data_IF_204570921499
#
_entry.id   IF_204570921499
#
_cell.length_a   1.000
_cell.length_b   1.000
_cell.length_c   1.000
_cell.angle_alpha   90.00
_cell.angle_beta   90.00
_cell.angle_gamma   90.00
#
_symmetry.space_group_name_H-M   'P 1'
#
loop_
_entity.id
_entity.type
_entity.pdbx_description
1 polymer ?
#
# COMPACT_ATOMS: atom_id res chain seq x y z
N UNK A 1 -13.65 -0.11 -6.02
CA UNK A 1 -12.18 -0.77 -5.29
C UNK A 1 -10.84 0.14 -5.88
N UNK A 2 -10.87 0.99 -4.31
CA UNK A 2 -9.48 2.23 -4.38
C UNK A 2 -8.57 1.39 -3.50
N UNK A 3 -7.16 1.46 -4.57
CA UNK A 3 -5.83 1.56 -4.20
C UNK A 3 -5.49 2.88 -3.51
N UNK A 4 -4.84 3.14 -2.70
CA UNK A 4 -3.81 4.25 -2.58
C UNK A 4 -2.20 3.67 -1.72
N UNK A 5 -1.73 4.06 -2.51
CA UNK A 5 -0.05 3.52 -2.44
C UNK A 5 0.95 4.57 -1.95
N UNK A 6 0.96 4.85 -0.74
CA UNK A 6 2.55 5.55 0.02
C UNK A 6 3.60 5.26 -0.98
N UNK A 7 4.70 6.12 -1.98
CA UNK A 7 5.45 5.47 -2.40
C UNK A 7 6.79 6.09 -1.90
N UNK A 8 6.61 7.23 -0.76
CA UNK A 8 7.84 7.28 -0.25
C UNK A 8 8.25 6.44 0.83
N UNK A 9 7.37 5.86 1.66
CA UNK A 9 7.13 4.68 3.12
C UNK A 9 7.82 3.39 2.41
N UNK A 10 6.58 3.11 1.10
CA UNK A 10 7.24 1.95 0.66
C UNK A 10 8.77 1.73 0.34
N UNK A 11 9.19 2.71 -0.72
CA UNK A 11 10.94 2.73 -0.76
C UNK A 11 11.37 2.74 0.46
N UNK A 12 11.24 3.25 1.29
CA UNK A 12 11.85 3.26 2.87
C UNK A 12 11.72 2.27 3.10
N UNK A 13 10.55 1.31 3.34
CA UNK A 13 10.39 0.34 3.87
C UNK A 13 11.46 -0.93 2.93
N UNK A 14 11.19 -1.01 1.79
CA UNK A 14 11.85 -1.76 0.75
C UNK A 14 13.16 -1.49 0.86
N UNK A 15 14.47 -0.38 0.97
CA UNK A 15 15.13 0.26 1.35
C UNK A 15 16.41 -0.70 2.46
N UNK A 16 15.26 -0.62 3.58
CA UNK A 16 15.74 -1.21 4.91
C UNK A 16 15.40 -2.67 4.45
N UNK A 17 15.02 -3.15 3.71
CA UNK A 17 15.11 -4.89 3.25
C UNK A 17 16.47 -4.96 2.80
N UNK A 18 16.85 -4.00 1.75
CA UNK A 18 17.81 -4.28 0.70
C UNK A 18 19.53 -4.04 1.47
N UNK A 19 19.20 -3.39 2.10
CA UNK A 19 20.10 -2.48 3.34
C UNK A 19 20.91 -1.58 2.35
N UNK A 20 19.88 -0.47 1.71
CA UNK A 20 20.20 0.34 0.94
C UNK A 20 19.21 0.64 0.08
N UNK A 21 19.71 2.10 -0.65
CA UNK A 21 18.85 2.82 -1.72
C UNK A 21 17.64 2.22 -2.51
N UNK A 22 16.77 1.58 -3.06
CA UNK A 22 15.66 0.94 -4.28
C UNK A 22 16.35 1.85 -5.33
N UNK A 23 16.65 0.65 -6.62
CA UNK A 23 16.70 1.39 -7.63
C UNK A 23 15.47 0.73 -8.48
N UNK A 24 15.19 1.25 -10.04
CA UNK A 24 14.46 1.11 -10.65
C UNK A 24 14.20 -0.07 -10.69
N UNK A 25 14.84 -1.50 -10.68
CA UNK A 25 14.95 -2.70 -10.77
C UNK A 25 14.60 -3.77 -9.43
N UNK A 26 14.50 -2.63 -8.06
CA UNK A 26 14.63 -3.66 -7.16
C UNK A 26 12.84 -2.71 -6.97
N UNK A 27 12.33 -1.78 -7.59
CA UNK A 27 11.03 -1.32 -7.43
C UNK A 27 9.78 -2.23 -7.81
N UNK A 28 8.20 -2.42 -7.01
CA UNK A 28 7.41 -3.39 -7.25
C UNK A 28 7.00 -2.55 -8.96
N UNK A 29 6.57 -3.64 -9.96
CA UNK A 29 6.16 -3.50 -11.39
C UNK A 29 4.67 -3.08 -11.32
N UNK A 30 4.29 -1.84 -10.83
CA UNK A 30 3.16 -1.41 -11.21
C UNK A 30 2.29 -2.06 -12.24
N UNK A 31 2.67 -3.01 -13.59
CA UNK A 31 1.57 -3.70 -14.76
C UNK A 31 0.88 -4.09 -13.85
N UNK A 32 2.21 -5.76 -13.04
CA UNK A 32 1.86 -6.50 -12.31
C UNK A 32 0.59 -6.07 -10.95
N UNK A 33 1.03 -4.77 -10.16
CA UNK A 33 0.05 -4.67 -9.23
C UNK A 33 -1.36 -4.24 -9.95
N UNK A 34 -1.31 -3.34 -10.94
CA UNK A 34 -2.71 -2.76 -11.87
C UNK A 34 -3.49 -4.34 -12.39
N UNK A 35 -3.12 -5.19 -12.60
CA UNK A 35 -3.79 -7.14 -12.92
C UNK A 35 -4.03 -7.03 -11.90
N UNK A 36 -3.39 -7.15 -10.71
CA UNK A 36 -3.68 -7.78 -9.25
C UNK A 36 -4.96 -6.84 -8.91
N UNK A 37 -4.93 -5.24 -9.06
CA UNK A 37 -6.20 -5.06 -8.69
C UNK A 37 -7.26 -5.15 -9.31
N UNK A 38 -7.10 -5.36 -10.61
CA UNK A 38 -7.92 -5.68 -11.23
C UNK A 38 -8.96 -7.01 -10.83
N UNK A 39 -8.14 -7.79 -10.92
CA UNK A 39 -8.78 -9.47 -10.58
C UNK A 39 -9.23 -9.56 -8.90
N UNK A 40 -8.34 -8.71 -7.72
CA UNK A 40 -9.55 -8.21 -6.94
C UNK A 40 -10.95 -7.84 -6.80
N UNK A 41 -10.59 -6.62 -7.79
CA UNK A 41 -12.08 -6.07 -8.07
C UNK A 41 -13.00 -6.64 -8.59
N UNK A 42 -12.55 -7.62 -9.68
CA UNK A 42 -13.30 -8.36 -9.99
C UNK A 42 -14.06 -9.59 -8.55
N UNK A 43 -13.28 -9.77 -8.06
CA UNK A 43 -13.47 -11.13 -7.17
C UNK A 43 -14.53 -10.31 -5.97
N UNK A 44 -14.65 -8.64 -5.38
CA UNK A 44 -15.37 -8.82 -4.89
C UNK A 44 -16.66 -8.56 -5.44
N UNK A 45 -16.70 -7.82 -6.56
CA UNK A 45 -17.62 -7.70 -7.43
C UNK A 45 -18.57 -9.38 -7.79
N UNK A 46 -17.88 -10.08 -7.43
CA UNK A 46 -18.29 -11.56 -7.48
C UNK A 46 -19.06 -11.99 -6.46
N UNK A 47 -18.20 -11.71 -5.06
CA UNK A 47 -18.72 -11.88 -3.96
C UNK A 47 -20.58 -10.87 -3.45
N UNK A 48 -20.46 -9.64 -4.13
CA UNK A 48 -21.40 -9.08 -3.98
C UNK A 48 -22.62 -9.16 -4.62
N UNK A 49 -22.72 -9.99 -5.28
CA UNK A 49 -24.16 -10.70 -6.43
C UNK A 49 -24.86 -11.10 -5.76
N UNK A 50 -25.59 -10.84 -5.48
CA UNK A 50 -26.97 -12.10 -4.37
C UNK A 50 -26.70 -13.06 -5.70
N UNK A 51 -27.02 -14.03 -5.19
CA UNK A 51 -27.69 -16.21 -5.85
C UNK A 51 -29.13 -15.46 -6.58
N UNK A 52 -29.20 -16.22 -7.32
CA UNK A 52 -30.57 -15.64 -7.89
C UNK A 52 -31.32 -17.21 -7.14
N UNK A 53 -31.77 -16.67 -5.98
CA UNK A 53 -33.35 -17.36 -5.25
C UNK A 53 -33.96 -16.43 -4.99
N UNK A 54 -35.15 -16.02 -5.51
CA UNK A 54 -35.80 -15.12 -5.97
C UNK A 54 -36.62 -14.96 -4.08
N UNK A 55 -36.55 -13.85 -3.71
CA UNK A 55 -37.18 -12.82 -3.10
C UNK A 55 -36.70 -11.68 -3.05
N UNK A 56 -37.38 -10.01 -3.36
CA UNK A 56 -37.48 -8.91 -3.07
C UNK A 56 -36.11 -7.83 -2.57
N UNK A 57 -35.68 -6.97 -3.41
CA UNK A 57 -34.79 -5.59 -3.34
C UNK A 57 -33.72 -5.64 -4.41
N UNK A 58 -34.23 -4.87 -5.52
CA UNK A 58 -32.95 -4.78 -5.95
C UNK A 58 -31.85 -3.90 -5.66
N UNK A 59 -31.15 -4.84 -4.85
CA UNK A 59 -29.80 -3.97 -4.50
C UNK A 59 -29.26 -3.78 -6.09
N UNK A 60 -29.23 -2.92 -6.60
CA UNK A 60 -28.12 -2.08 -8.02
C UNK A 60 -26.56 -2.95 -7.48
N UNK A 61 -26.54 -4.41 -7.99
CA UNK A 61 -24.78 -4.28 -8.30
C UNK A 61 -24.71 -3.20 -8.85
N UNK A 62 -23.51 -2.72 -8.42
CA UNK A 62 -22.71 -1.53 -9.45
C UNK A 62 -21.26 -2.71 -9.00
N UNK A 63 -21.35 -3.04 -10.12
CA UNK A 63 -20.04 -3.44 -10.80
C UNK A 63 -18.80 -2.53 -10.17
N UNK A 64 -17.99 -3.13 -8.91
CA UNK A 64 -16.85 -1.76 -8.67
C UNK A 64 -15.61 -2.07 -9.54
N UNK A 65 -15.58 -0.35 -9.97
CA UNK A 65 -14.45 0.13 -10.54
C UNK A 65 -13.34 0.24 -9.94
N UNK A 66 -12.29 -0.53 -10.78
CA UNK A 66 -10.42 -0.17 -9.99
C UNK A 66 -9.96 1.18 -10.07
N UNK A 67 -9.99 1.90 -8.99
CA UNK A 67 -9.13 2.57 -8.95
C UNK A 67 -7.52 2.89 -8.40
N UNK A 68 -6.41 3.83 -8.19
CA UNK A 68 -5.33 3.60 -7.93
C UNK A 68 -4.81 4.94 -7.77
N UNK A 69 -4.47 5.51 -7.24
CA UNK A 69 -3.41 6.70 -6.77
C UNK A 69 -2.46 6.42 -5.76
N UNK A 70 -1.66 7.02 -6.34
CA UNK A 70 0.03 6.71 -5.90
C UNK A 70 0.54 8.72 -4.81
N UNK A 71 0.64 8.39 -4.00
CA UNK A 71 1.18 9.34 -2.92
C UNK A 71 2.40 9.63 -3.08
N UNK A 72 3.48 11.02 -3.34
CA UNK A 72 4.71 11.24 -3.65
C UNK A 72 4.94 12.78 -3.23
N UNK A 73 5.75 12.34 -2.42
CA UNK A 73 6.76 14.08 -2.56
C UNK A 73 7.39 14.36 -3.12
N UNK A 74 8.06 15.38 -3.97
CA UNK A 74 9.16 16.10 -4.93
C UNK A 74 10.25 16.55 -4.11
N UNK A 75 11.29 16.86 -4.01
CA UNK A 75 12.11 16.80 -2.89
C UNK A 75 12.29 18.30 -4.32
N UNK A 76 12.98 18.99 -4.05
CA UNK A 76 13.72 20.75 -4.96
C UNK A 76 14.71 19.79 -5.77
N UNK A 77 14.58 20.50 -7.18
CA UNK A 77 15.38 19.88 -8.02
C UNK A 77 15.07 18.62 -8.69
N UNK A 78 14.28 17.88 -8.00
CA UNK A 78 14.21 16.17 -8.46
C UNK A 78 12.72 15.75 -9.25
N UNK A 79 12.50 17.05 -10.15
CA UNK A 79 11.29 16.82 -10.65
C UNK A 79 11.33 15.88 -12.18
N UNK A 80 12.58 16.20 -12.46
CA UNK A 80 12.99 15.80 -14.01
C UNK A 80 13.94 14.83 -13.93
N UNK A 81 14.41 14.05 -12.44
CA UNK A 81 14.16 12.34 -12.38
C UNK A 81 13.47 11.49 -11.84
N UNK A 82 12.31 12.46 -11.43
CA UNK A 82 10.97 12.02 -11.25
C UNK A 82 10.18 11.15 -12.11
N UNK A 83 10.34 12.44 -12.92
CA UNK A 83 9.36 12.28 -13.99
C UNK A 83 8.81 10.94 -15.12
N UNK A 84 10.25 10.40 -14.75
CA UNK A 84 9.88 9.14 -16.03
C UNK A 84 8.84 7.90 -15.32
N UNK A 85 8.92 7.95 -13.88
CA UNK A 85 8.54 7.20 -13.09
C UNK A 85 6.96 7.40 -12.88
N UNK A 86 6.40 9.14 -12.71
CA UNK A 86 5.54 9.50 -12.96
C UNK A 86 4.83 9.25 -13.84
N UNK A 87 5.37 9.62 -14.95
CA UNK A 87 4.70 9.00 -16.60
C UNK A 87 4.07 7.65 -16.41
N UNK A 88 5.22 6.80 -15.93
CA UNK A 88 4.76 5.10 -16.51
C UNK A 88 4.04 4.97 -15.62
N UNK A 89 3.78 5.38 -14.43
CA UNK A 89 2.20 5.28 -13.44
C UNK A 89 1.48 5.56 -14.24
N UNK A 90 1.35 6.53 -14.77
CA UNK A 90 -0.10 7.16 -14.92
C UNK A 90 -0.13 6.39 -16.60
N UNK A 91 0.75 5.94 -16.94
CA UNK A 91 0.72 5.07 -18.52
C UNK A 91 -0.12 3.55 -17.78
N UNK A 92 0.02 3.55 -16.90
CA UNK A 92 -0.43 2.11 -16.33
C UNK A 92 -2.06 2.17 -15.82
N UNK A 93 -2.33 3.27 -15.84
CA UNK A 93 -3.71 3.63 -15.11
C UNK A 93 -3.49 4.32 -14.07
N UNK A 94 -2.48 4.64 -13.27
CA UNK A 94 -2.77 5.32 -11.91
C UNK A 94 -2.81 6.57 -12.12
N UNK A 95 -3.48 7.62 -10.98
CA UNK A 95 -3.46 8.30 -10.45
C UNK A 95 -2.53 8.62 -9.92
N UNK A 96 -1.52 10.41 -10.08
CA UNK A 96 -0.40 10.59 -8.86
C UNK A 96 -0.77 12.01 -8.35
N UNK A 97 -0.77 11.60 -7.07
CA UNK A 97 -0.58 12.84 -6.17
C UNK A 97 0.70 13.41 -6.03
N UNK A 98 1.42 14.22 -6.69
CA UNK A 98 2.29 15.05 -5.96
C UNK A 98 2.64 16.19 -5.29
N UNK A 99 3.14 16.27 -4.25
CA UNK A 99 3.37 17.09 -2.98
C UNK A 99 4.77 17.66 -2.92
N UNK A 100 4.89 18.80 -3.48
CA UNK A 100 6.58 19.72 -3.02
C UNK A 100 6.56 19.39 -1.90
N UNK A 101 7.94 18.64 -1.85
CA UNK A 101 8.80 18.18 0.00
C UNK A 101 9.09 19.73 0.30
N UNK A 102 8.70 20.48 1.04
CA UNK A 102 8.92 21.90 1.60
C UNK A 102 10.09 22.21 2.65
N UNK A 103 9.84 20.67 3.96
CA UNK A 103 10.78 20.53 4.75
C UNK A 103 11.46 19.31 4.77
N UNK A 104 11.77 18.66 6.05
CA UNK A 104 12.00 17.50 6.00
C UNK A 104 10.71 16.75 6.64
N UNK A 105 9.88 17.01 7.29
CA UNK A 105 9.02 16.55 7.87
C UNK A 105 7.29 16.61 6.95
N UNK A 106 7.79 17.02 5.91
CA UNK A 106 6.73 16.95 4.78
C UNK A 106 6.30 15.93 4.17
N UNK A 107 5.10 15.16 4.68
CA UNK A 107 4.74 14.16 4.30
C UNK A 107 3.58 13.83 4.11
N UNK A 108 2.79 12.99 2.68
CA UNK A 108 1.44 13.17 2.18
C UNK A 108 0.35 12.02 3.16
N UNK A 109 0.33 11.57 4.05
CA UNK A 109 -0.25 10.60 4.68
C UNK A 109 -1.51 11.69 4.90
N UNK A 110 -1.42 12.99 5.69
CA UNK A 110 -2.92 13.21 5.65
C UNK A 110 -3.37 14.04 4.14
N UNK A 111 -2.40 14.13 3.34
CA UNK A 111 -3.25 13.90 1.92
C UNK A 111 -4.21 12.16 1.61
N UNK A 112 -3.73 11.64 2.19
CA UNK A 112 -3.97 10.22 1.75
C UNK A 112 -5.05 9.82 2.33
N UNK A 113 -5.25 10.26 3.64
CA UNK A 113 -6.05 10.07 4.86
C UNK A 113 -7.35 11.07 4.44
N UNK A 114 -7.14 12.29 3.85
CA UNK A 114 -8.30 12.97 3.55
C UNK A 114 -8.92 12.79 2.02
N UNK A 115 -8.11 11.90 1.28
CA UNK A 115 -8.57 11.29 -0.07
C UNK A 115 -9.38 10.06 -0.09
N UNK A 116 -9.30 9.32 1.19
CA UNK A 116 -10.02 8.14 1.55
C UNK A 116 -10.99 8.40 2.10
N UNK A 117 -11.49 9.57 3.02
CA UNK A 117 -12.93 9.91 3.54
C UNK A 117 -13.45 10.57 2.54
N UNK A 118 -12.68 11.66 1.61
CA UNK A 118 -13.63 11.78 0.64
C UNK A 118 -14.10 11.21 -0.68
N UNK A 119 -13.60 9.83 -0.63
CA UNK A 119 -14.03 8.90 -1.43
C UNK A 119 -14.82 8.04 -1.00
N UNK A 120 -14.92 7.80 0.83
CA UNK A 120 -15.93 7.09 1.03
C UNK A 120 -16.83 7.73 1.33
N UNK A 121 -17.07 9.14 1.49
CA UNK A 121 -18.38 10.06 1.55
C UNK A 121 -18.89 10.22 0.07
N UNK A 122 -18.17 10.59 -0.68
CA UNK A 122 -18.93 11.07 -2.36
C UNK A 122 -19.17 10.02 -3.13
N UNK A 123 -18.61 8.73 -3.09
CA UNK A 123 -18.68 8.15 -4.09
C UNK A 123 -18.90 6.28 -3.36
N UNK A 124 -18.79 5.90 -2.34
CA UNK A 124 -18.73 4.78 -1.15
C UNK A 124 -17.60 4.19 -1.97
N UNK A 125 -17.09 3.11 -1.31
CA UNK A 125 -15.83 2.33 -0.94
C UNK A 125 -16.66 0.89 -1.33
N UNK A 126 -16.43 -0.12 -2.61
CA UNK A 126 -16.39 -1.24 -1.87
C UNK A 126 -15.72 -2.46 -1.56
N UNK A 127 -14.51 -1.57 -1.64
CA UNK A 127 -13.01 -2.42 -1.45
C UNK A 127 -12.53 -1.17 -0.92
N UNK A 128 -11.48 -1.24 -0.28
CA UNK A 128 -9.93 -0.36 0.11
C UNK A 128 -8.53 -1.26 0.21
N UNK A 129 -7.78 -0.96 -0.23
CA UNK A 129 -6.06 -1.25 -0.36
C UNK A 129 -5.38 0.08 0.10
N UNK A 130 -4.90 0.07 1.00
CA UNK A 130 -3.38 0.67 1.62
C UNK A 130 -2.28 0.37 1.30
N UNK A 131 -1.01 0.50 0.82
CA UNK A 131 -0.11 0.28 0.43
C UNK A 131 0.88 0.98 1.05
N UNK A 132 1.66 0.79 1.99
CA UNK A 132 2.60 1.10 3.44
C UNK A 132 3.57 0.29 3.95
N UNK A 133 4.48 0.97 4.40
CA UNK A 133 5.36 0.08 5.11
C UNK A 133 4.98 0.46 6.69
N UNK A 134 5.01 1.94 6.75
CA UNK A 134 4.51 2.40 8.33
C UNK A 134 3.13 2.97 7.99
N UNK A 135 2.44 2.12 8.22
CA UNK A 135 0.47 2.62 8.32
C UNK A 135 -0.18 2.91 9.49
N UNK A 136 0.45 2.99 10.58
CA UNK A 136 -0.18 3.28 11.74
C UNK A 136 -0.43 4.28 12.20
N UNK A 137 -0.66 5.76 11.32
CA UNK A 137 -1.04 6.43 10.81
C UNK A 137 -2.28 6.36 10.52
N UNK A 138 -2.27 5.22 9.99
CA UNK A 138 -4.03 4.72 9.07
C UNK A 138 -4.78 4.18 9.76
N UNK A 139 -4.17 3.50 10.56
CA UNK A 139 -4.72 2.07 11.34
C UNK A 139 -6.37 2.20 11.62
N UNK A 140 -6.42 3.23 12.72
CA UNK A 140 -8.18 4.00 13.50
C UNK A 140 -8.86 4.32 12.01
N UNK A 141 -8.52 4.59 10.84
CA UNK A 141 -9.53 5.12 9.76
C UNK A 141 -9.62 3.84 9.02
N UNK A 142 -8.53 2.87 8.35
CA UNK A 142 -9.23 1.66 7.90
C UNK A 142 -9.38 0.71 8.98
N UNK A 143 -9.67 0.52 9.73
CA UNK A 143 -10.51 -0.10 11.23
C UNK A 143 -12.17 0.09 11.10
N UNK A 144 -11.93 1.73 10.98
CA UNK A 144 -13.62 2.12 10.99
C UNK A 144 -14.20 1.70 9.33
N UNK A 145 -13.33 1.91 7.97
CA UNK A 145 -13.81 1.62 7.16
C UNK A 145 -14.14 0.08 7.10
N UNK A 146 -13.65 -0.51 7.86
CA UNK A 146 -13.80 -2.23 8.19
C UNK A 146 -14.95 -2.38 8.60
N UNK A 147 -15.32 -1.70 10.09
CA UNK A 147 -16.69 -1.74 10.66
C UNK A 147 -17.60 -1.21 9.78
N UNK A 148 -17.94 -0.71 8.39
CA UNK A 148 -18.66 -0.09 8.26
C UNK A 148 -18.81 -1.39 6.81
N UNK A 149 -18.40 -2.25 7.16
CA UNK A 149 -18.10 -3.78 6.21
C UNK A 149 -17.94 -3.34 4.99
N UNK A 150 -16.97 -2.75 4.71
CA UNK A 150 -15.95 -2.49 3.86
C UNK A 150 -14.55 -3.17 3.94
N UNK A 151 -14.46 -4.27 2.75
CA UNK A 151 -12.96 -5.20 2.37
C UNK A 151 -12.19 -4.22 2.67
N UNK A 152 -11.16 -4.37 3.91
CA UNK A 152 -9.79 -3.66 4.06
C UNK A 152 -8.40 -4.64 3.68
N UNK A 153 -7.58 -4.19 2.67
CA UNK A 153 -6.41 -4.98 2.75
C UNK A 153 -5.43 -3.78 3.06
N UNK A 154 -4.25 -4.21 3.78
CA UNK A 154 -3.05 -3.99 4.20
C UNK A 154 -1.92 -4.12 2.90
N UNK A 155 -1.25 -3.51 2.15
CA UNK A 155 -0.12 -3.96 1.27
C UNK A 155 1.32 -3.88 1.96
N UNK A 156 2.22 -4.64 1.84
CA UNK A 156 3.68 -4.21 2.38
C UNK A 156 4.68 -5.57 2.84
N UNK A 157 5.28 -4.87 3.36
CA UNK A 157 6.56 -5.91 3.99
C UNK A 157 6.19 -6.41 5.29
N UNK A 158 6.16 -7.84 5.03
CA UNK A 158 5.83 -8.32 6.46
C UNK A 158 6.48 -8.00 7.62
N UNK A 159 7.85 -7.56 7.45
CA UNK A 159 8.78 -7.10 8.30
C UNK A 159 9.15 -5.38 9.20
N UNK A 160 6.91 -4.74 8.05
CA UNK A 160 7.31 -3.39 8.60
C UNK A 160 5.74 -3.98 8.80
N UNK A 161 4.89 -4.85 9.07
CA UNK A 161 3.17 -4.92 8.69
C UNK A 161 2.77 -5.29 10.09
N UNK A 162 3.52 -5.19 10.95
CA UNK A 162 3.11 -6.01 12.74
C UNK A 162 2.01 -4.69 13.19
N UNK A 163 1.35 -3.56 12.69
CA UNK A 163 0.38 -2.98 12.93
C UNK A 163 -0.74 -3.59 11.99
N UNK A 164 -0.62 -3.99 11.09
CA UNK A 164 -1.95 -4.76 10.51
C UNK A 164 -1.87 -6.33 11.04
N UNK A 165 -1.01 -7.02 10.59
CA UNK A 165 -0.86 -8.23 11.10
C UNK A 165 -1.76 -8.83 12.51
N UNK A 166 -1.62 -7.51 13.12
CA UNK A 166 -2.46 -7.83 14.81
C UNK A 166 -3.84 -7.48 15.08
N UNK A 167 -4.19 -6.38 13.69
CA UNK A 167 -5.54 -6.27 13.34
C UNK A 167 -6.54 -7.51 13.01
N UNK A 168 -7.46 -7.26 13.83
CA UNK A 168 -8.61 -8.86 13.65
C UNK A 168 -9.49 -8.10 12.33
N UNK A 169 -9.50 -6.97 11.71
CA UNK A 169 -10.26 -6.47 11.02
C UNK A 169 -9.66 -6.18 9.49
N UNK A 170 -8.31 -5.95 9.63
CA UNK A 170 -7.45 -5.84 8.43
C UNK A 170 -7.15 -7.55 7.61
N UNK A 171 -6.82 -7.25 6.52
CA UNK A 171 -6.09 -8.30 5.54
C UNK A 171 -4.98 -7.77 5.75
N UNK A 172 -3.77 -8.78 5.79
CA UNK A 172 -2.75 -7.95 5.21
C UNK A 172 -1.95 -9.03 4.03
N UNK A 173 -1.03 -8.41 2.86
CA UNK A 173 -0.81 -8.97 1.59
C UNK A 173 0.21 -8.87 1.61
N UNK A 174 1.14 -9.49 0.99
CA UNK A 174 2.62 -9.34 1.24
C UNK A 174 2.88 -8.84 -0.20
N UNK A 175 3.71 -7.89 -0.49
CA UNK A 175 4.11 -7.48 -1.94
C UNK A 175 4.50 -8.57 -2.73
N UNK A 176 5.34 -9.40 -2.14
CA UNK A 176 5.79 -10.41 -2.66
C UNK A 176 5.17 -11.84 -2.73
N UNK A 177 4.11 -11.72 -2.52
CA UNK A 177 3.27 -12.68 -2.92
C UNK A 177 2.20 -12.79 -3.81
N UNK A 178 2.24 -11.08 -4.32
CA UNK A 178 1.52 -10.50 -5.80
C UNK A 178 2.59 -10.87 -7.18
N UNK A 179 1.65 -12.28 -7.59
CA UNK A 179 2.92 -12.63 -8.75
C UNK A 179 2.96 -11.82 -10.05
N UNK A 180 4.41 -11.26 -9.82
CA UNK A 180 5.02 -10.69 -11.24
C UNK A 180 5.60 -9.56 -11.00
N UNK A 181 5.03 -8.81 -9.38
CA UNK A 181 5.30 -7.93 -8.55
C UNK A 181 6.90 -7.43 -8.80
N UNK A 182 7.57 -8.39 -8.48
CA UNK A 182 9.23 -8.25 -8.15
C UNK A 182 10.09 -9.50 -9.53
N UNK A 183 10.59 -8.57 -9.63
CA UNK A 183 11.37 -9.42 -11.49
C UNK A 183 12.35 -10.38 -10.45
N UNK A 184 12.54 -10.63 -9.34
CA UNK A 184 12.81 -11.52 -8.10
C UNK A 184 12.66 -11.24 -7.15
N UNK A 185 12.71 -12.29 -6.59
CA UNK A 185 12.88 -12.38 -4.76
C UNK A 185 13.83 -11.20 -3.99
N UNK A 186 13.16 -10.70 -2.84
CA UNK A 186 14.22 -9.73 -2.34
C UNK A 186 14.66 -10.17 -1.32
N UNK A 187 16.09 -9.55 -1.61
CA UNK A 187 17.82 -10.26 -0.93
C UNK A 187 17.45 -10.32 0.64
N UNK A 188 16.71 -11.47 0.96
CA UNK A 188 16.50 -11.14 2.35
C UNK A 188 17.57 -12.51 2.83
N UNK A 189 18.21 -11.72 4.23
CA UNK A 189 18.81 -12.92 4.72
C UNK A 189 17.89 -13.87 5.72
N UNK A 190 17.73 -15.43 5.08
CA UNK A 190 16.53 -16.19 6.39
C UNK A 190 17.59 -16.65 7.10
N UNK A 191 17.19 -16.68 8.33
CA UNK A 191 18.07 -17.30 9.81
C UNK A 191 18.37 -19.27 9.44
N UNK A 192 16.72 -19.69 8.17
CA UNK A 192 17.08 -20.94 8.18
C UNK A 192 18.11 -20.97 7.01
N UNK A 193 19.14 -20.05 6.61
CA UNK A 193 20.05 -20.38 5.79
C UNK A 193 20.82 -19.16 5.74
N UNK A 194 21.84 -19.27 7.13
CA UNK A 194 22.63 -18.34 7.03
C UNK A 194 23.81 -18.87 6.81
N UNK A 195 24.68 -17.63 6.49
CA UNK A 195 26.17 -18.61 5.89
C UNK A 195 27.30 -18.77 7.07
N UNK A 196 27.65 -20.10 6.74
CA UNK A 196 28.68 -20.40 7.86
C UNK A 196 29.30 -19.32 8.60
N UNK A 197 29.75 -18.24 8.41
CA UNK A 197 30.72 -17.29 8.53
C UNK A 197 29.61 -16.00 9.25
N UNK A 198 28.14 -16.30 9.72
CA UNK A 198 27.25 -15.63 9.81
C UNK A 198 26.55 -14.80 9.02
N UNK A 199 25.69 -13.74 9.44
CA UNK A 199 25.32 -12.47 8.59
C UNK A 199 24.45 -11.70 9.93
N UNK A 200 24.95 -10.71 9.43
CA UNK A 200 24.28 -9.26 10.60
C UNK A 200 23.08 -9.10 9.70
N UNK A 201 21.97 -9.01 10.77
CA UNK A 201 20.78 -8.72 10.17
C UNK A 201 20.90 -7.03 11.38
N UNK A 202 20.46 -6.53 9.83
CA UNK A 202 19.99 -4.81 10.08
C UNK A 202 18.95 -4.87 11.29
N UNK A 203 18.61 -3.90 11.96
CA UNK A 203 17.21 -3.81 12.72
C UNK A 203 16.57 -2.89 11.69
N UNK A 204 15.30 -3.36 11.38
CA UNK A 204 14.00 -2.66 10.44
C UNK A 204 13.63 -1.12 10.93
N UNK A 205 14.10 -1.04 12.51
CA UNK A 205 13.73 0.52 12.79
C UNK A 205 15.01 0.65 14.00
N UNK A 206 15.39 1.98 13.72
CA UNK A 206 16.64 2.38 14.60
C UNK A 206 16.09 2.58 16.08
N UNK A 207 16.73 2.23 16.97
CA UNK A 207 16.53 1.91 18.54
C UNK A 207 16.05 3.60 19.27
N UNK A 208 16.01 4.56 18.37
CA UNK A 208 15.55 6.19 18.50
C UNK A 208 14.09 5.78 18.37
N UNK A 209 13.67 5.12 17.65
CA UNK A 209 11.95 4.99 17.21
C UNK A 209 11.13 4.58 18.37
N UNK A 210 11.93 3.90 19.24
CA UNK A 210 11.19 3.59 20.29
C UNK A 210 11.18 4.72 21.93
N UNK A 211 11.42 5.97 21.27
CA UNK A 211 11.68 7.04 22.19
C UNK A 211 10.58 8.05 21.39
N UNK A 212 9.92 7.80 20.06
CA UNK A 212 9.25 8.63 19.56
C UNK A 212 7.74 8.25 19.59
N UNK A 213 7.73 7.19 20.13
CA UNK A 213 6.06 6.42 20.54
C UNK A 213 5.91 6.14 21.83
N UNK A 214 6.22 7.46 22.84
CA UNK A 214 5.91 7.68 24.26
C UNK A 214 4.48 8.61 23.73
N UNK A 215 3.49 8.12 24.20
CA UNK A 215 2.46 9.50 24.34
C UNK A 215 2.63 9.91 25.56
N UNK A 216 2.40 11.34 25.40
CA UNK A 216 2.40 11.91 26.79
C UNK A 216 0.95 11.90 27.09
#
# INVERSE_FOLDING_TARGET
>A
MLLIWDAPNLDMGLGSILGGRPTAAHRPRFDALGRWLLDRTADISAATTPSVDGTAGARRSFAAVPEATVFTNIAPGTAEVVRPWVEALRNVGFAVFAKPKVDEDSDVDSDMLDHIEMRRHTVGLAGLIVASADGQAFRELLEDVAADGVPVQVLGFREHAAWALTSESLEFVDLEDIPGVFREPLPRISLDSLPEEGAWLAPFRPLSALLSGRPT
#
